data_IF_054329565473
#
_entry.id   IF_054329565473
#
_cell.length_a   1.000
_cell.length_b   1.000
_cell.length_c   1.000
_cell.angle_alpha   90.00
_cell.angle_beta   90.00
_cell.angle_gamma   90.00
#
_symmetry.space_group_name_H-M   'P 1'
#
loop_
_entity.id
_entity.type
_entity.pdbx_description
1 polymer ?
#
# COMPACT_ATOMS: atom_id res chain seq x y z
N UNK A 1 -20.21 -10.64 14.93
CA UNK A 1 -19.63 -10.04 14.26
C UNK A 1 -18.22 -10.79 13.79
N UNK A 2 -17.84 -11.09 15.18
CA UNK A 2 -16.14 -11.54 14.63
C UNK A 2 -15.89 -13.11 14.23
N UNK A 3 -17.21 -13.60 14.51
CA UNK A 3 -17.01 -14.67 13.37
C UNK A 3 -16.55 -15.59 12.10
N UNK A 4 -16.75 -13.75 11.55
CA UNK A 4 -16.65 -14.25 9.99
C UNK A 4 -15.46 -13.71 9.20
N UNK A 5 -14.07 -13.79 10.47
CA UNK A 5 -13.30 -13.55 10.17
C UNK A 5 -12.02 -14.53 10.69
N UNK A 6 -11.03 -15.26 9.48
CA UNK A 6 -9.91 -15.74 10.41
C UNK A 6 -9.39 -15.30 11.69
N UNK A 7 -8.94 -15.71 12.21
CA UNK A 7 -7.98 -14.66 13.59
C UNK A 7 -6.87 -14.67 12.84
N UNK A 8 -6.39 -13.50 12.81
CA UNK A 8 -5.06 -13.25 12.91
C UNK A 8 -3.71 -13.73 13.18
N UNK A 9 -3.17 -15.07 12.97
CA UNK A 9 -2.42 -15.83 13.68
C UNK A 9 -0.91 -14.89 14.73
N UNK A 10 -0.46 -13.61 14.55
CA UNK A 10 0.57 -12.97 15.08
C UNK A 10 0.34 -11.88 16.15
N UNK A 11 -1.07 -11.84 16.94
CA UNK A 11 -0.72 -11.37 17.82
C UNK A 11 -0.38 -11.88 19.23
N UNK A 12 0.73 -11.79 19.94
CA UNK A 12 1.31 -12.10 21.30
C UNK A 12 1.20 -10.79 21.92
N UNK A 13 0.50 -10.40 22.47
CA UNK A 13 0.46 -9.19 23.39
C UNK A 13 2.10 -8.84 23.81
N UNK A 14 2.24 -7.58 23.65
CA UNK A 14 3.59 -7.07 24.01
C UNK A 14 3.18 -5.62 24.26
N UNK A 15 2.33 -5.69 25.46
CA UNK A 15 2.23 -4.69 26.28
C UNK A 15 3.38 -3.54 26.87
N UNK A 16 4.42 -3.12 26.21
CA UNK A 16 5.04 -2.13 26.39
C UNK A 16 5.67 -1.52 25.17
N UNK A 17 4.87 -0.18 25.14
CA UNK A 17 5.46 1.06 24.53
C UNK A 17 5.06 2.29 25.78
N UNK A 18 5.96 1.70 26.78
CA UNK A 18 6.34 2.97 27.88
C UNK A 18 7.64 3.46 26.64
N UNK A 19 6.78 4.43 25.97
CA UNK A 19 8.01 5.11 25.66
C UNK A 19 8.53 6.30 26.50
N UNK A 20 9.30 6.02 26.95
CA UNK A 20 10.21 7.36 27.98
C UNK A 20 10.08 8.34 27.33
N UNK A 21 9.41 9.36 26.95
CA UNK A 21 10.01 11.25 26.31
C UNK A 21 11.21 11.22 26.63
N UNK A 22 12.20 10.85 27.28
CA UNK A 22 13.53 11.34 26.68
C UNK A 22 13.59 11.75 25.76
N UNK A 23 14.60 13.64 25.85
CA UNK A 23 14.27 14.58 24.58
C UNK A 23 15.64 13.93 23.53
N UNK A 24 15.10 13.24 22.59
CA UNK A 24 15.76 13.29 21.16
C UNK A 24 14.91 13.80 20.33
N UNK A 25 15.16 14.40 20.17
CA UNK A 25 14.93 15.13 18.79
C UNK A 25 13.45 15.06 18.14
N UNK A 26 12.68 15.82 17.96
CA UNK A 26 11.50 15.84 17.14
C UNK A 26 11.81 15.84 15.51
N UNK A 27 12.45 14.97 14.94
CA UNK A 27 12.67 14.94 14.34
C UNK A 27 11.81 13.26 12.90
N UNK A 28 10.78 13.67 12.88
CA UNK A 28 9.83 12.38 12.59
C UNK A 28 10.66 11.77 11.33
N UNK A 29 10.97 12.80 10.51
CA UNK A 29 11.81 12.21 9.46
C UNK A 29 12.81 11.18 9.66
N UNK A 30 13.78 11.52 10.76
CA UNK A 30 15.02 10.04 10.92
C UNK A 30 14.57 8.96 11.75
N UNK A 31 13.05 9.10 12.39
CA UNK A 31 12.86 8.08 12.66
C UNK A 31 12.21 6.87 11.56
N UNK A 32 11.55 7.84 11.33
CA UNK A 32 10.87 7.33 9.45
C UNK A 32 12.09 6.57 9.24
N UNK A 33 12.74 7.00 8.62
CA UNK A 33 13.90 6.90 7.61
C UNK A 33 15.05 5.37 8.36
N UNK A 34 15.10 5.73 9.91
CA UNK A 34 15.23 4.01 10.44
C UNK A 34 14.89 3.41 10.52
N UNK A 35 13.13 3.52 10.43
CA UNK A 35 12.48 2.29 10.10
C UNK A 35 11.98 1.44 9.00
N UNK A 36 12.26 2.72 8.07
CA UNK A 36 12.07 2.00 6.73
C UNK A 36 13.50 1.97 6.04
N UNK A 37 14.55 2.33 6.13
CA UNK A 37 15.77 1.98 5.52
C UNK A 37 15.60 2.69 4.23
N UNK A 38 16.29 2.00 3.65
CA UNK A 38 16.51 3.33 1.92
C UNK A 38 15.96 2.45 0.86
N UNK A 39 14.71 1.70 0.92
CA UNK A 39 14.25 1.24 0.59
C UNK A 39 13.44 2.10 -0.83
N UNK A 40 13.30 3.26 -0.03
CA UNK A 40 12.46 4.36 -1.37
C UNK A 40 13.37 5.68 -1.43
N UNK A 41 14.70 5.24 -1.57
CA UNK A 41 15.67 6.54 -1.35
C UNK A 41 16.14 6.04 -3.38
N UNK A 42 15.66 7.27 -4.13
CA UNK A 42 16.05 7.77 -5.66
C UNK A 42 17.13 8.11 -5.68
N UNK A 43 17.69 7.86 -6.96
CA UNK A 43 19.03 8.28 -7.27
C UNK A 43 18.35 10.56 -7.39
N UNK A 44 17.23 10.61 -7.34
CA UNK A 44 17.00 12.13 -7.64
C UNK A 44 16.66 12.94 -5.78
N UNK A 45 16.57 11.88 -5.19
CA UNK A 45 16.45 12.34 -3.70
C UNK A 45 17.87 12.85 -3.46
N UNK A 46 19.00 12.69 -3.63
CA UNK A 46 20.84 13.44 -3.31
C UNK A 46 20.39 14.75 -4.07
N UNK A 47 19.91 14.61 -5.27
CA UNK A 47 19.97 16.16 -5.51
C UNK A 47 19.02 17.25 -4.77
N UNK A 48 17.90 16.63 -3.99
CA UNK A 48 17.27 17.06 -2.72
C UNK A 48 17.89 17.40 -1.80
N UNK A 49 18.43 16.83 -1.38
CA UNK A 49 19.52 17.11 -0.11
C UNK A 49 20.82 17.10 -0.05
N UNK A 50 21.18 17.86 -1.44
CA UNK A 50 22.10 18.80 -2.14
C UNK A 50 21.40 20.21 -2.75
N UNK A 51 20.76 20.53 -1.14
CA UNK A 51 20.37 21.87 -1.49
C UNK A 51 21.45 22.65 -1.77
N UNK A 52 20.93 23.83 -2.92
CA UNK A 52 21.70 25.01 -3.53
C UNK A 52 22.12 25.83 -2.26
N UNK A 53 23.36 26.20 -2.21
CA UNK A 53 23.77 26.97 -1.07
C UNK A 53 23.03 28.65 -1.14
N UNK A 54 22.33 28.92 -1.75
CA UNK A 54 20.95 30.05 -2.01
C UNK A 54 19.70 29.55 -1.09
N UNK A 55 19.66 28.55 -0.89
CA UNK A 55 18.21 28.16 -0.46
C UNK A 55 18.27 27.76 1.29
N UNK A 56 19.63 27.81 1.58
CA UNK A 56 20.44 27.26 3.30
C UNK A 56 20.69 28.74 3.56
N UNK A 57 20.68 29.93 2.95
CA UNK A 57 20.73 31.29 2.98
C UNK A 57 19.10 32.09 3.60
N UNK A 58 18.47 31.52 2.51
CA UNK A 58 17.19 32.07 2.93
C UNK A 58 16.19 31.33 4.07
N UNK A 59 16.73 30.19 4.15
CA UNK A 59 16.40 29.66 5.59
C UNK A 59 16.80 30.09 6.71
N UNK A 60 18.08 30.46 6.72
CA UNK A 60 18.91 31.62 7.98
C UNK A 60 18.32 32.10 8.11
N UNK A 61 18.23 33.35 6.82
CA UNK A 61 17.23 34.35 6.88
C UNK A 61 15.86 34.37 7.56
N UNK A 62 15.60 33.85 7.06
CA UNK A 62 13.55 33.21 7.80
C UNK A 62 13.43 33.00 9.58
N UNK A 63 14.79 32.03 10.19
CA UNK A 63 15.40 31.63 11.46
C UNK A 63 15.40 32.87 11.62
N UNK A 64 15.88 34.04 11.25
CA UNK A 64 16.84 35.36 11.66
C UNK A 64 15.62 36.37 12.24
N UNK A 65 14.51 36.17 11.42
CA UNK A 65 13.37 36.90 11.22
C UNK A 65 11.77 36.93 11.82
N UNK A 66 12.05 35.26 12.42
CA UNK A 66 11.24 34.82 13.43
C UNK A 66 11.61 34.42 14.97
N UNK A 67 11.75 34.83 15.93
CA UNK A 67 12.55 34.59 17.21
C UNK A 67 12.00 32.95 17.37
N UNK A 68 13.11 32.11 17.71
CA UNK A 68 12.58 30.48 18.19
C UNK A 68 11.58 30.30 19.44
N UNK A 69 10.56 29.69 19.20
CA UNK A 69 9.92 29.76 20.69
C UNK A 69 10.07 28.83 21.43
N UNK A 70 11.20 28.42 21.33
CA UNK A 70 11.90 27.50 22.43
C UNK A 70 12.91 27.84 23.30
N UNK A 71 13.10 29.39 23.27
CA UNK A 71 13.54 30.17 24.37
C UNK A 71 12.56 30.71 25.30
N UNK A 72 10.77 30.81 25.46
CA UNK A 72 9.73 30.64 26.04
C UNK A 72 9.79 30.42 27.35
N UNK A 73 10.77 30.41 27.90
CA UNK A 73 10.56 29.81 29.32
C UNK A 73 9.33 30.79 30.18
N UNK A 74 8.51 30.00 30.63
CA UNK A 74 7.49 30.49 31.51
C UNK A 74 7.73 31.05 32.94
N UNK A 75 8.47 32.64 32.44
CA UNK A 75 8.51 32.84 33.51
C UNK A 75 9.58 34.55 32.86
N UNK A 76 8.64 35.68 33.11
CA UNK A 76 8.66 36.94 33.00
C UNK A 76 8.25 37.17 30.94
N UNK A 77 6.89 38.20 31.35
CA UNK A 77 6.43 38.86 30.23
C UNK A 77 7.49 40.17 29.54
N UNK A 78 7.92 40.29 28.45
CA UNK A 78 8.80 41.09 27.64
C UNK A 78 7.85 41.97 27.44
N UNK A 79 7.63 43.20 27.88
CA UNK A 79 6.86 44.33 27.69
C UNK A 79 6.71 44.46 26.01
N UNK A 80 6.12 43.67 25.34
CA UNK A 80 6.05 44.79 23.81
C UNK A 80 4.28 44.39 24.31
N UNK A 81 4.05 46.00 23.70
CA UNK A 81 2.54 46.84 23.60
C UNK A 81 1.83 46.42 22.52
N UNK A 82 1.17 44.92 22.49
CA UNK A 82 0.17 44.72 21.40
C UNK A 82 -1.30 45.02 21.88
N UNK A 83 -1.95 46.02 21.42
CA UNK A 83 -3.18 46.60 21.15
C UNK A 83 -4.13 45.64 21.18
N UNK A 84 -4.04 44.30 20.74
CA UNK A 84 -4.62 43.76 20.67
C UNK A 84 -5.34 42.66 22.03
N UNK A 85 -3.91 42.35 22.42
CA UNK A 85 -4.42 41.76 23.63
C UNK A 85 -4.96 42.08 25.12
N UNK A 86 -5.19 43.65 25.11
CA UNK A 86 -5.81 44.52 26.02
C UNK A 86 -7.50 44.72 25.94
N UNK A 87 -7.43 43.95 24.18
CA UNK A 87 -8.94 44.68 24.60
C UNK A 87 -9.93 42.98 24.88
N UNK A 88 -9.05 41.97 24.91
CA UNK A 88 -9.60 40.66 25.17
C UNK A 88 -10.14 40.62 27.07
N UNK A 89 -9.34 41.21 27.62
CA UNK A 89 -9.23 41.41 29.36
C UNK A 89 -10.00 42.28 29.73
N UNK A 90 -10.17 43.25 28.91
CA UNK A 90 -11.55 44.35 29.31
C UNK A 90 -12.93 43.76 29.11
N UNK A 91 -12.94 42.56 27.79
CA UNK A 91 -13.86 41.74 27.60
C UNK A 91 -15.46 41.15 28.98
N UNK A 92 -14.16 40.99 29.91
CA UNK A 92 -14.39 39.67 30.99
C UNK A 92 -15.34 40.57 32.33
N UNK A 93 -15.22 41.83 31.95
CA UNK A 93 -15.96 42.84 33.11
C UNK A 93 -17.07 42.82 33.04
N UNK A 94 -17.86 43.00 32.21
CA UNK A 94 -18.85 43.38 31.00
C UNK A 94 -19.93 42.12 30.75
N UNK A 95 -19.43 40.53 31.25
CA UNK A 95 -19.83 39.81 31.23
C UNK A 95 -21.28 39.33 31.77
N UNK A 96 -21.92 40.21 32.50
CA UNK A 96 -22.97 40.26 33.54
C UNK A 96 -24.51 41.44 33.06
N UNK A 97 -24.30 41.81 32.08
CA UNK A 97 -25.27 42.65 30.51
C UNK A 97 -25.77 41.26 30.09
N UNK A 98 -27.45 41.36 30.26
CA UNK A 98 -28.24 39.99 29.55
C UNK A 98 -27.72 40.10 27.79
N UNK A 99 -27.56 39.05 27.14
CA UNK A 99 -26.89 39.33 25.70
C UNK A 99 -28.06 40.24 25.07
N UNK A 100 -27.96 40.89 23.94
CA UNK A 100 -29.02 41.53 23.10
C UNK A 100 -29.59 40.24 22.58
N UNK A 101 -31.08 41.30 22.12
CA UNK A 101 -32.26 40.38 21.20
C UNK A 101 -31.39 39.52 20.10
N UNK A 102 -30.22 40.25 19.06
CA UNK A 102 -29.22 40.01 18.19
C UNK A 102 -28.47 38.63 18.09
N UNK A 103 -27.90 39.03 19.97
CA UNK A 103 -27.18 37.64 19.95
C UNK A 103 -27.77 36.76 20.20
N UNK A 104 -28.64 36.31 20.91
CA UNK A 104 -29.35 35.41 21.17
C UNK A 104 -30.20 34.99 20.02
N UNK A 105 -30.88 35.53 18.85
CA UNK A 105 -31.20 34.91 17.96
C UNK A 105 -30.34 34.56 16.48
N UNK A 106 -29.00 35.42 16.79
CA UNK A 106 -28.32 34.64 15.90
C UNK A 106 -27.46 33.75 16.55
N UNK A 107 -27.72 32.85 17.83
CA UNK A 107 -27.13 31.76 18.64
C UNK A 107 -27.99 30.62 18.06
N UNK A 108 -29.21 31.27 18.17
CA UNK A 108 -30.45 29.76 18.14
C UNK A 108 -30.07 29.22 16.11
N UNK A 109 -30.09 30.51 15.60
CA UNK A 109 -29.77 30.37 14.14
C UNK A 109 -28.23 29.18 13.65
N UNK A 110 -27.86 30.03 14.58
CA UNK A 110 -26.29 28.82 14.82
C UNK A 110 -26.06 27.92 15.01
N UNK A 111 -26.80 26.97 16.57
CA UNK A 111 -27.33 26.09 16.69
C UNK A 111 -28.47 24.72 15.62
N UNK A 112 -28.62 25.98 14.92
CA UNK A 112 -30.03 24.88 13.85
C UNK A 112 -29.17 24.55 13.01
N UNK A 113 -27.96 25.50 12.66
CA UNK A 113 -27.43 25.31 11.23
C UNK A 113 -26.18 23.72 11.78
N UNK A 114 -25.65 24.04 12.86
CA UNK A 114 -24.82 23.06 13.35
C UNK A 114 -25.54 21.96 13.64
N UNK A 115 -26.82 21.72 14.56
CA UNK A 115 -28.00 20.54 14.06
C UNK A 115 -27.51 20.07 12.87
N UNK A 116 -27.99 20.64 11.75
CA UNK A 116 -28.32 20.16 10.05
C UNK A 116 -26.73 19.51 9.87
N UNK A 117 -25.61 20.13 10.02
CA UNK A 117 -24.93 19.95 9.42
C UNK A 117 -24.07 18.69 10.38
N UNK A 118 -24.49 18.52 11.66
CA UNK A 118 -24.49 17.28 12.63
C UNK A 118 -25.07 16.09 11.71
N UNK A 119 -26.66 16.42 11.88
CA UNK A 119 -27.21 15.66 11.12
C UNK A 119 -26.73 15.01 9.57
N UNK A 120 -26.19 15.54 8.38
CA UNK A 120 -25.93 15.17 7.28
C UNK A 120 -24.83 14.48 7.75
N UNK A 121 -23.57 15.12 7.91
CA UNK A 121 -22.29 14.24 8.51
C UNK A 121 -22.78 12.74 9.33
N UNK A 122 -23.41 12.94 10.14
CA UNK A 122 -23.75 11.42 10.59
C UNK A 122 -24.42 10.67 9.60
N UNK A 123 -25.29 11.26 8.60
CA UNK A 123 -25.65 10.29 7.25
C UNK A 123 -24.39 9.81 6.37
N UNK A 124 -24.11 10.94 5.99
CA UNK A 124 -22.99 10.59 5.48
C UNK A 124 -21.29 9.78 5.85
N UNK A 125 -21.84 9.13 7.10
CA UNK A 125 -20.75 8.75 7.74
C UNK A 125 -21.38 7.06 7.86
N UNK A 126 -22.52 7.08 7.65
CA UNK A 126 -23.59 6.25 7.83
C UNK A 126 -23.61 5.31 6.74
N UNK A 127 -23.71 5.99 5.18
CA UNK A 127 -23.55 5.85 3.88
C UNK A 127 -22.23 5.34 3.64
N UNK A 128 -21.17 6.03 4.06
CA UNK A 128 -20.01 5.27 3.77
C UNK A 128 -19.63 3.91 4.75
N UNK A 129 -19.99 3.93 5.46
CA UNK A 129 -20.11 2.66 6.44
C UNK A 129 -20.54 1.75 6.05
N UNK A 130 -22.04 2.23 5.39
CA UNK A 130 -22.81 0.39 4.59
C UNK A 130 -22.12 0.49 3.11
N UNK A 131 -21.07 1.31 2.61
CA UNK A 131 -20.73 1.36 1.11
C UNK A 131 -19.50 0.62 1.17
N UNK A 132 -18.53 1.02 2.33
CA UNK A 132 -17.35 0.00 2.71
C UNK A 132 -17.60 -1.44 3.20
N UNK A 133 -18.91 -1.49 4.13
CA UNK A 133 -19.16 -2.92 4.08
C UNK A 133 -19.54 -3.87 2.92
N UNK A 134 -20.29 -3.18 2.05
CA UNK A 134 -20.78 -3.40 0.58
C UNK A 134 -19.41 -4.17 -0.46
N UNK A 135 -18.06 -2.61 -0.24
CA UNK A 135 -17.36 -3.59 -0.94
C UNK A 135 -16.32 -4.32 -0.42
N UNK A 136 -16.13 -4.19 0.77
CA UNK A 136 -15.83 -6.01 1.72
C UNK A 136 -16.68 -7.07 0.92
N UNK A 137 -17.82 -7.09 0.99
CA UNK A 137 -18.83 -8.08 0.63
C UNK A 137 -18.34 -8.62 -0.18
N UNK A 138 -18.17 -7.31 -1.54
CA UNK A 138 -18.18 -7.70 -3.07
C UNK A 138 -16.89 -7.91 -3.10
N UNK A 139 -16.03 -7.83 -2.90
CA UNK A 139 -14.44 -8.54 -2.94
C UNK A 139 -14.03 -9.82 -2.62
N UNK A 140 -14.87 -10.12 -1.35
CA UNK A 140 -14.65 -11.81 -1.17
C UNK A 140 -15.58 -12.34 -2.08
N UNK A 141 -16.62 -12.27 -2.61
CA UNK A 141 -17.54 -12.50 -3.63
C UNK A 141 -16.66 -12.75 -5.03
N UNK A 142 -15.92 -11.99 -5.27
CA UNK A 142 -15.48 -11.74 -6.59
C UNK A 142 -13.86 -12.30 -6.41
N UNK A 143 -12.93 -12.41 -5.36
CA UNK A 143 -12.09 -13.75 -5.31
C UNK A 143 -12.37 -14.79 -5.15
N UNK A 144 -13.23 -14.59 -4.61
CA UNK A 144 -14.09 -16.51 -4.25
C UNK A 144 -14.38 -17.19 -5.87
N UNK A 145 -15.12 -16.27 -6.55
CA UNK A 145 -15.48 -16.94 -7.90
C UNK A 145 -14.15 -16.46 -8.56
N UNK A 146 -13.50 -15.75 -8.37
CA UNK A 146 -12.01 -15.98 -9.31
C UNK A 146 -10.99 -16.84 -8.86
N UNK A 147 -11.02 -17.45 -7.60
CA UNK A 147 -10.65 -18.83 -7.04
C UNK A 147 -10.99 -19.75 -7.44
N UNK A 148 -12.31 -19.85 -7.62
CA UNK A 148 -12.89 -21.26 -8.10
C UNK A 148 -12.63 -21.32 -9.55
N UNK A 149 -12.96 -20.40 -10.38
CA UNK A 149 -12.65 -20.28 -11.99
C UNK A 149 -11.12 -20.51 -12.27
N UNK A 150 -10.07 -20.39 -11.41
CA UNK A 150 -9.40 -20.61 -11.42
C UNK A 150 -8.43 -22.39 -11.08
N UNK A 151 -9.06 -22.66 -10.38
CA UNK A 151 -9.37 -24.07 -9.75
C UNK A 151 -9.66 -25.17 -11.20
N UNK A 152 -10.74 -24.50 -11.44
CA UNK A 152 -11.81 -25.15 -12.51
C UNK A 152 -10.79 -25.34 -13.86
N UNK A 153 -10.18 -23.80 -13.83
CA UNK A 153 -9.28 -23.89 -15.25
C UNK A 153 -8.11 -24.81 -14.99
N UNK A 154 -7.82 -24.82 -13.85
CA UNK A 154 -6.23 -25.87 -13.65
C UNK A 154 -6.96 -27.16 -13.91
N UNK A 155 -7.91 -27.90 -13.33
CA UNK A 155 -8.32 -28.99 -13.27
C UNK A 155 -8.54 -29.58 -14.63
N UNK A 156 -9.37 -28.22 -15.56
CA UNK A 156 -9.34 -28.85 -16.89
C UNK A 156 -8.29 -29.09 -17.64
N UNK A 157 -7.44 -28.18 -17.29
CA UNK A 157 -5.84 -28.06 -18.27
C UNK A 157 -5.00 -29.38 -17.53
N UNK A 158 -5.25 -30.02 -16.38
CA UNK A 158 -4.90 -31.11 -15.68
C UNK A 158 -5.62 -32.77 -16.71
N UNK A 159 -6.39 -32.49 -16.44
CA UNK A 159 -7.39 -33.54 -17.14
C UNK A 159 -6.82 -33.30 -18.68
N UNK A 160 -7.25 -32.38 -19.29
CA UNK A 160 -6.68 -32.03 -20.77
C UNK A 160 -5.45 -32.78 -21.07
N UNK A 161 -4.17 -32.47 -19.85
CA UNK A 161 -2.86 -32.48 -20.30
C UNK A 161 -2.72 -34.20 -19.82
N UNK A 162 -3.60 -35.11 -19.13
CA UNK A 162 -3.78 -36.04 -18.69
C UNK A 162 -4.48 -37.12 -20.03
N UNK A 163 -5.33 -36.73 -20.45
CA UNK A 163 -5.94 -37.51 -22.27
C UNK A 163 -4.88 -37.21 -23.23
N UNK A 164 -3.64 -36.08 -23.29
CA UNK A 164 -3.15 -35.82 -24.42
C UNK A 164 -2.05 -36.73 -24.10
N UNK A 165 -1.49 -36.87 -22.53
CA UNK A 165 -0.48 -38.02 -22.56
C UNK A 165 -0.61 -39.45 -23.07
N UNK A 166 -2.07 -39.50 -22.32
CA UNK A 166 -2.58 -41.32 -22.31
C UNK A 166 -2.84 -41.26 -23.97
N UNK A 167 -3.06 -39.85 -24.52
CA UNK A 167 -3.66 -40.85 -26.03
C UNK A 167 -2.11 -40.50 -27.09
N UNK A 168 -0.87 -39.81 -25.97
CA UNK A 168 -0.18 -39.70 -26.60
C UNK A 168 0.79 -41.49 -26.55
N UNK A 169 0.69 -42.14 -25.53
CA UNK A 169 0.85 -43.55 -25.01
C UNK A 169 0.25 -44.41 -26.08
N UNK A 170 -0.50 -44.17 -26.22
CA UNK A 170 -2.07 -45.33 -26.99
C UNK A 170 -1.59 -45.25 -28.37
N UNK A 171 -0.85 -44.07 -29.14
CA UNK A 171 -0.41 -44.09 -30.61
C UNK A 171 0.46 -45.04 -30.35
N UNK A 172 0.04 -45.54 -32.15
CA UNK A 172 0.85 -46.89 -32.69
C UNK A 172 2.28 -46.37 -33.31
N UNK A 173 2.65 -45.85 -32.31
CA UNK A 173 4.21 -44.99 -33.05
C UNK A 173 5.18 -45.30 -32.65
N UNK A 174 6.50 -46.07 -33.27
CA UNK A 174 7.60 -45.83 -32.71
C UNK A 174 8.45 -45.24 -31.71
N UNK A 175 8.80 -45.76 -30.16
CA UNK A 175 9.30 -44.92 -29.06
C UNK A 175 10.27 -43.43 -29.68
N UNK A 176 11.11 -43.88 -31.40
CA UNK A 176 11.60 -42.76 -31.61
C UNK A 176 10.51 -41.62 -32.64
N UNK A 177 9.34 -41.69 -32.68
CA UNK A 177 8.89 -41.20 -33.29
C UNK A 177 7.99 -40.15 -32.22
N UNK A 178 7.78 -41.03 -30.87
CA UNK A 178 7.19 -40.04 -30.28
C UNK A 178 8.68 -39.31 -29.61
N UNK A 179 9.53 -39.36 -29.26
CA UNK A 179 10.49 -38.53 -28.63
C UNK A 179 10.66 -37.25 -29.96
N UNK A 180 10.84 -37.64 -31.20
CA UNK A 180 10.73 -36.49 -32.36
C UNK A 180 9.79 -35.73 -31.61
N UNK A 181 8.56 -36.00 -31.67
CA UNK A 181 7.34 -35.37 -31.37
C UNK A 181 7.96 -34.47 -30.28
N UNK A 182 8.34 -34.43 -28.74
CA UNK A 182 8.11 -34.21 -27.59
C UNK A 182 9.17 -32.84 -28.32
N UNK A 183 10.33 -33.00 -28.60
CA UNK A 183 11.90 -32.32 -28.81
C UNK A 183 11.28 -31.45 -30.01
N UNK A 184 11.60 -29.97 -29.58
CA UNK A 184 11.04 -28.76 -30.53
C UNK A 184 12.16 -28.76 -31.83
N UNK A 185 11.87 -28.96 -32.40
CA UNK A 185 12.92 -29.40 -33.31
C UNK A 185 13.62 -28.32 -34.40
N UNK A 186 12.73 -27.23 -33.90
CA UNK A 186 12.76 -26.03 -34.12
C UNK A 186 14.38 -25.01 -33.45
N UNK A 187 14.30 -25.25 -32.38
CA UNK A 187 15.29 -25.21 -31.52
C UNK A 187 16.24 -25.96 -31.35
N UNK A 188 16.45 -27.45 -31.61
CA UNK A 188 17.30 -28.75 -31.05
C UNK A 188 18.91 -28.79 -31.46
N UNK A 189 18.90 -27.66 -32.39
CA UNK A 189 20.19 -27.62 -32.92
C UNK A 189 21.43 -27.23 -31.99
N UNK A 190 21.42 -26.53 -31.09
CA UNK A 190 22.12 -25.95 -29.87
C UNK A 190 21.20 -26.15 -28.60
N UNK A 191 21.42 -26.62 -27.45
CA UNK A 191 21.38 -26.38 -26.34
C UNK A 191 22.31 -26.88 -25.50
N UNK A 192 22.74 -25.50 -24.49
CA UNK A 192 23.49 -25.11 -23.04
C UNK A 192 24.85 -25.38 -24.08
N UNK A 193 25.15 -24.94 -25.30
CA UNK A 193 26.27 -24.21 -25.96
C UNK A 193 27.11 -25.94 -26.30
N UNK A 194 26.39 -26.92 -26.83
CA UNK A 194 26.66 -28.05 -27.40
C UNK A 194 25.28 -28.19 -28.82
N UNK A 195 26.54 -28.63 -29.40
CA UNK A 195 25.69 -28.65 -31.18
C UNK A 195 25.45 -30.01 -31.17
N UNK A 196 23.98 -30.40 -31.26
CA UNK A 196 23.22 -31.20 -31.54
C UNK A 196 22.67 -31.67 -32.79
N UNK A 197 23.42 -31.11 -33.75
CA UNK A 197 22.69 -30.97 -35.39
C UNK A 197 22.28 -32.25 -35.57
N UNK A 198 23.29 -33.28 -35.42
CA UNK A 198 24.23 -34.83 -35.43
C UNK A 198 22.91 -35.52 -34.91
N UNK A 199 22.61 -35.29 -34.19
CA UNK A 199 21.50 -36.42 -32.82
C UNK A 199 20.36 -35.33 -33.72
N UNK A 200 19.82 -35.17 -34.02
CA UNK A 200 18.71 -34.41 -34.70
C UNK A 200 18.74 -35.58 -36.18
N UNK A 201 19.72 -35.01 -36.73
CA UNK A 201 19.88 -36.05 -37.88
C UNK A 201 19.55 -37.60 -37.67
N UNK A 202 20.29 -37.61 -36.69
CA UNK A 202 19.67 -39.41 -36.19
C UNK A 202 18.43 -40.17 -36.23
N UNK A 203 17.92 -39.39 -34.86
CA UNK A 203 16.74 -39.31 -35.09
C UNK A 203 15.53 -39.06 -36.14
N UNK A 204 15.77 -38.20 -36.74
CA UNK A 204 15.29 -38.46 -38.08
C UNK A 204 15.36 -39.57 -39.15
N UNK A 205 16.39 -40.25 -39.08
CA UNK A 205 16.43 -41.44 -39.75
C UNK A 205 16.09 -42.66 -39.06
N UNK A 206 15.77 -42.81 -37.53
CA UNK A 206 15.17 -43.67 -36.65
C UNK A 206 13.88 -43.60 -36.41
N UNK A 207 12.92 -42.19 -37.34
CA UNK A 207 11.59 -42.72 -37.39
C UNK A 207 11.28 -43.31 -38.35
N UNK A 208 10.71 -44.12 -37.72
CA UNK A 208 9.05 -45.13 -38.16
C UNK A 208 10.35 -46.56 -38.79
N UNK A 209 11.28 -46.91 -38.22
CA UNK A 209 12.09 -47.77 -38.57
C UNK A 209 11.57 -48.87 -37.22
N UNK A 210 11.05 -50.21 -37.21
CA UNK A 210 10.64 -50.97 -36.43
C UNK A 210 11.60 -51.90 -36.52
N UNK A 211 12.67 -52.27 -37.04
CA UNK A 211 14.14 -52.74 -36.25
C UNK A 211 15.48 -51.65 -35.64
N UNK A 212 14.59 -50.75 -35.38
CA UNK A 212 15.28 -49.94 -34.38
C UNK A 212 15.45 -50.24 -32.84
N UNK A 213 15.92 -50.27 -31.96
CA UNK A 213 16.27 -50.94 -30.66
C UNK A 213 15.05 -49.95 -29.71
N UNK A 214 14.18 -50.69 -29.55
CA UNK A 214 13.12 -50.06 -28.42
C UNK A 214 11.80 -49.60 -29.59
N UNK A 215 11.81 -50.03 -30.56
CA UNK A 215 10.47 -50.09 -31.76
C UNK A 215 9.35 -50.87 -31.31
#
# INVERSE_FOLDING_TARGET
MSEKFPPLENEKEDDSLNVDVEQEGTDFLQREAAALGNEFATEQDAELFDEPVEAKEEIKQFENQYPDIHDVQSNGVPEHNDEFYEMQSNAQESANAAPSEAVTEWRERRVEEIKKLDEANEKAKGELQDEAVKHIDNFYEDYNRKKEQQIEVTQKEAEEFLKERDQFFQQDNTTWDRVLQLINTEDADSVAGRDRSKFKEILQRLKGKTDAPGA
#
